data_IF_608885905111
#
_entry.id   IF_608885905111
#
_cell.length_a   1.000
_cell.length_b   1.000
_cell.length_c   1.000
_cell.angle_alpha   90.00
_cell.angle_beta   90.00
_cell.angle_gamma   90.00
#
_symmetry.space_group_name_H-M   'P 1'
#
loop_
_entity.id
_entity.type
_entity.pdbx_description
1 polymer ?
#
# COMPACT_ATOMS: atom_id res chain seq x y z
N UNK A 1 5.40 -11.95 14.68
CA UNK A 1 5.23 -10.34 14.35
C UNK A 1 3.92 -10.03 13.01
N UNK A 2 2.99 -9.89 13.25
CA UNK A 2 2.19 -9.74 11.64
C UNK A 2 1.78 -8.46 11.39
N UNK A 3 1.95 -8.60 9.56
CA UNK A 3 1.64 -7.82 8.40
C UNK A 3 0.25 -7.48 8.53
N UNK A 4 -0.47 -6.03 8.57
CA UNK A 4 -1.92 -6.24 8.32
C UNK A 4 -1.46 -5.35 6.81
N UNK A 5 -2.52 -5.93 6.11
CA UNK A 5 -2.59 -5.15 4.55
C UNK A 5 -4.32 -5.05 4.41
N UNK A 6 -4.42 -3.66 4.11
CA UNK A 6 -6.05 -3.43 3.50
C UNK A 6 -5.97 -2.51 1.85
N UNK A 7 -6.70 -3.50 1.27
CA UNK A 7 -6.74 -2.65 -0.09
C UNK A 7 -7.97 -2.31 -0.07
N UNK A 8 -8.22 -1.11 -0.72
CA UNK A 8 -8.99 0.23 -1.40
C UNK A 8 -9.32 0.32 -2.88
N UNK A 9 -10.09 0.49 -3.51
CA UNK A 9 -10.80 0.48 -4.84
C UNK A 9 -11.76 1.56 -4.89
N UNK A 10 -11.53 2.41 -5.64
CA UNK A 10 -12.76 3.65 -6.02
C UNK A 10 -14.08 2.76 -7.11
N UNK A 11 -15.23 3.25 -6.75
CA UNK A 11 -16.14 2.56 -7.44
C UNK A 11 -17.38 3.71 -7.49
N UNK A 12 -17.88 4.32 -8.15
CA UNK A 12 -19.01 5.37 -8.48
C UNK A 12 -18.46 6.30 -7.46
N UNK A 13 -17.37 6.79 -8.21
CA UNK A 13 -16.65 8.10 -7.57
C UNK A 13 -16.49 7.91 -5.43
N UNK A 14 -16.27 6.96 -5.10
CA UNK A 14 -16.31 6.60 -3.78
C UNK A 14 -15.45 5.26 -3.72
N UNK A 15 -14.51 5.62 -2.33
CA UNK A 15 -13.85 4.65 -1.68
C UNK A 15 -14.39 3.60 -1.22
N UNK A 16 -14.36 1.91 -1.68
CA UNK A 16 -14.37 1.02 -1.07
C UNK A 16 -13.59 0.05 -0.71
N UNK A 17 -14.01 -0.32 0.61
CA UNK A 17 -13.46 -1.94 0.75
C UNK A 17 -12.65 -3.28 -0.32
N UNK A 18 -11.88 -3.32 -0.75
CA UNK A 18 -11.72 -4.15 -1.69
C UNK A 18 -10.78 -5.57 -1.04
N UNK A 19 -10.27 -5.74 -0.16
CA UNK A 19 -9.79 -6.88 0.26
C UNK A 19 -8.94 -6.11 1.38
N UNK A 20 -8.43 -7.68 2.42
CA UNK A 20 -7.70 -7.45 3.35
C UNK A 20 -6.47 -9.10 3.52
N UNK A 21 -5.20 -8.91 4.18
CA UNK A 21 -4.17 -9.29 3.81
C UNK A 21 -3.36 -9.74 5.30
N UNK A 22 -2.98 -10.48 5.78
CA UNK A 22 -2.25 -10.38 6.84
C UNK A 22 -1.09 -11.70 6.88
N UNK A 23 0.23 -11.43 6.59
CA UNK A 23 1.30 -12.55 7.27
C UNK A 23 1.49 -12.36 8.33
N UNK A 24 1.94 -13.89 8.88
CA UNK A 24 2.40 -14.27 10.04
C UNK A 24 3.64 -14.83 9.47
N UNK A 25 4.55 -14.52 10.19
CA UNK A 25 5.99 -15.60 10.06
C UNK A 25 6.96 -14.70 9.79
N UNK A 26 8.52 -14.58 9.48
CA UNK A 26 9.64 -14.53 8.95
C UNK A 26 9.80 -14.96 7.56
N UNK A 27 9.10 -15.69 7.12
CA UNK A 27 9.32 -16.18 5.56
C UNK A 27 9.41 -15.43 4.45
N UNK A 28 10.58 -15.42 3.92
CA UNK A 28 11.18 -14.65 2.53
C UNK A 28 9.90 -14.33 1.72
N UNK A 29 8.33 -14.96 1.50
CA UNK A 29 7.80 -14.99 0.58
C UNK A 29 5.99 -14.89 0.76
N UNK A 30 5.89 -14.29 1.51
CA UNK A 30 4.09 -13.93 2.28
C UNK A 30 4.62 -12.46 1.50
N UNK A 31 3.69 -11.94 0.89
CA UNK A 31 3.57 -10.96 -0.39
C UNK A 31 2.09 -10.62 0.04
N UNK A 32 1.15 -10.21 1.52
CA UNK A 32 0.07 -9.65 1.80
C UNK A 32 -0.69 -8.62 0.47
N UNK A 33 0.48 -7.97 0.36
CA UNK A 33 0.20 -6.91 -0.70
C UNK A 33 -0.21 -7.00 -1.93
N UNK A 34 0.54 -7.99 -2.28
CA UNK A 34 0.55 -8.56 -3.89
C UNK A 34 -0.89 -9.16 -3.99
N UNK A 35 -1.41 -9.96 -2.73
CA UNK A 35 -2.57 -10.63 -2.77
C UNK A 35 -3.79 -9.63 -2.51
N UNK A 36 -3.59 -8.55 -2.10
CA UNK A 36 -4.62 -7.94 -1.87
C UNK A 36 -4.58 -6.95 -3.36
N UNK A 37 -3.24 -6.56 -3.98
CA UNK A 37 -3.58 -5.86 -4.97
C UNK A 37 -4.26 -6.32 -6.34
N UNK A 38 -4.10 -7.71 -6.14
CA UNK A 38 -4.68 -8.50 -7.15
C UNK A 38 -6.01 -8.90 -6.77
N UNK A 39 -6.70 -9.25 -6.01
CA UNK A 39 -7.74 -8.92 -5.55
C UNK A 39 -8.91 -7.27 -5.58
N UNK A 40 -7.78 -6.29 -5.50
CA UNK A 40 -8.27 -5.22 -5.85
C UNK A 40 -7.96 -5.35 -7.83
N UNK A 41 -7.42 -5.52 -8.30
CA UNK A 41 -8.01 -5.71 -9.56
C UNK A 41 -8.87 -6.31 -10.15
N UNK A 42 -9.23 -7.38 -9.62
CA UNK A 42 -10.60 -8.22 -9.84
C UNK A 42 -12.13 -7.61 -9.38
N UNK A 43 -11.77 -6.56 -8.83
CA UNK A 43 -12.94 -5.66 -8.46
C UNK A 43 -13.42 -4.49 -8.95
N UNK A 44 -12.36 -3.67 -9.37
CA UNK A 44 -11.85 -2.41 -10.61
C UNK A 44 -10.50 -2.49 -11.48
N UNK A 45 -10.69 -2.90 -12.80
CA UNK A 45 -9.85 -2.87 -13.55
C UNK A 45 -9.02 -1.90 -14.11
N UNK A 46 -9.73 -0.75 -13.82
CA UNK A 46 -9.02 0.83 -13.98
C UNK A 46 -8.38 1.61 -12.74
N UNK A 47 -8.23 0.97 -11.51
CA UNK A 47 -7.57 1.85 -10.34
C UNK A 47 -8.47 2.98 -10.33
N UNK A 48 -8.14 3.87 -9.49
CA UNK A 48 -6.60 3.64 -8.74
C UNK A 48 -7.06 2.84 -7.70
N UNK A 49 -5.72 2.57 -7.06
CA UNK A 49 -6.09 1.38 -5.84
C UNK A 49 -5.34 2.09 -4.67
N UNK A 50 -5.36 2.07 -3.42
CA UNK A 50 -4.62 2.26 -2.34
C UNK A 50 -4.65 1.19 -1.27
N UNK A 51 -3.34 1.04 -0.71
CA UNK A 51 -3.26 -0.36 -0.12
C UNK A 51 -2.43 0.38 1.08
N UNK A 52 -3.23 0.18 2.44
CA UNK A 52 -3.20 0.44 3.66
C UNK A 52 -2.55 -0.84 4.52
N UNK A 53 -1.33 0.02 5.00
CA UNK A 53 -0.25 -1.44 5.52
C UNK A 53 0.92 -0.38 6.84
N UNK A 54 1.33 -1.57 7.77
CA UNK A 54 1.72 -1.20 9.03
C UNK A 54 3.05 -1.85 8.69
N UNK A 55 3.85 -2.23 7.51
CA UNK A 55 4.94 -1.83 7.26
C UNK A 55 5.39 -1.80 5.72
N UNK A 56 6.63 -1.51 5.38
CA UNK A 56 7.03 -1.28 4.08
C UNK A 56 7.22 -2.28 3.39
N UNK A 57 6.63 -2.07 2.08
CA UNK A 57 6.69 -3.25 1.18
C UNK A 57 8.22 -3.80 0.89
N UNK A 58 8.24 -5.01 1.16
CA UNK A 58 9.51 -6.08 0.46
C UNK A 58 9.57 -5.35 -0.99
N UNK A 59 11.20 -5.89 -1.31
CA UNK A 59 11.95 -5.43 -2.56
C UNK A 59 10.90 -6.53 -3.89
N UNK A 60 10.46 -7.60 -3.53
CA UNK A 60 9.52 -8.11 -4.47
C UNK A 60 8.30 -7.44 -4.74
N UNK A 61 7.64 -6.72 -3.41
CA UNK A 61 5.92 -6.11 -3.77
C UNK A 61 6.62 -5.00 -4.44
N UNK A 62 7.85 -4.04 -4.27
CA UNK A 62 8.00 -2.50 -4.96
C UNK A 62 8.54 -2.84 -6.32
N UNK A 63 9.33 -4.12 -6.45
CA UNK A 63 9.26 -4.17 -7.51
C UNK A 63 8.54 -4.87 -8.60
N UNK A 64 7.44 -5.38 -7.81
CA UNK A 64 5.89 -5.82 -8.78
C UNK A 64 5.09 -4.43 -9.27
N UNK A 65 5.17 -3.76 -8.58
CA UNK A 65 3.87 -2.33 -8.04
C UNK A 65 4.52 -1.31 -9.21
N UNK A 66 5.90 -1.73 -8.83
CA UNK A 66 6.70 -0.24 -10.36
C UNK A 66 6.25 -0.61 -11.60
N UNK A 67 5.98 -1.91 -11.83
CA UNK A 67 5.85 -2.51 -13.13
C UNK A 67 4.51 -2.59 -13.34
N UNK A 68 3.40 -1.73 -12.73
CA UNK A 68 2.48 -1.72 -13.03
C UNK A 68 1.96 -0.28 -13.82
N UNK A 69 0.78 -0.35 -14.59
CA UNK A 69 0.61 0.50 -15.45
C UNK A 69 -0.69 1.54 -14.42
N UNK A 70 -1.56 0.98 -13.48
CA UNK A 70 -2.57 1.22 -12.80
C UNK A 70 -1.96 2.21 -11.54
N UNK A 71 -2.34 3.21 -11.42
CA UNK A 71 -2.48 4.05 -10.00
C UNK A 71 -2.34 3.49 -9.04
N UNK A 72 -1.29 3.33 -8.26
CA UNK A 72 -1.23 2.76 -6.91
C UNK A 72 -0.90 3.23 -5.91
N UNK A 73 -1.59 4.00 -4.60
CA UNK A 73 -0.48 4.11 -3.08
C UNK A 73 -0.60 3.40 -1.90
N UNK A 74 0.16 3.37 -1.69
CA UNK A 74 0.37 2.40 -0.68
C UNK A 74 0.99 3.32 0.69
N UNK A 75 0.01 3.67 1.03
CA UNK A 75 0.47 4.09 3.00
C UNK A 75 0.73 3.43 3.60
N UNK A 76 2.07 3.74 4.24
CA UNK A 76 2.65 2.93 5.39
C UNK A 76 2.25 3.75 6.53
N UNK A 77 1.55 2.96 7.77
CA UNK A 77 1.41 3.53 8.87
C UNK A 77 1.88 3.36 9.58
N UNK A 78 3.03 2.87 9.93
CA UNK A 78 3.90 1.95 10.77
C UNK A 78 5.28 1.50 10.20
N UNK A 79 6.22 1.66 10.83
CA UNK A 79 7.09 0.94 11.19
C UNK A 79 7.86 -0.98 11.65
N UNK A 80 6.51 -1.75 11.26
CA UNK A 80 6.01 -2.73 12.45
C UNK A 80 7.31 -3.62 12.14
N UNK A 81 8.34 -3.31 12.81
CA UNK A 81 9.43 -4.31 13.31
C UNK A 81 10.47 -4.70 12.77
N UNK A 82 11.37 -5.76 12.51
CA UNK A 82 12.04 -6.22 12.11
C UNK A 82 12.01 -5.93 10.72
N UNK A 83 10.49 -6.33 10.01
CA UNK A 83 10.08 -7.15 8.56
C UNK A 83 10.58 -5.39 7.57
N UNK A 84 10.14 -4.62 8.40
CA UNK A 84 10.95 -3.36 7.24
C UNK A 84 12.06 -2.96 7.76
N UNK A 85 12.92 -3.49 8.14
CA UNK A 85 14.17 -3.13 8.82
C UNK A 85 15.01 -3.92 8.01
N UNK A 86 14.35 -5.48 7.83
CA UNK A 86 15.35 -6.26 7.00
C UNK A 86 14.65 -6.27 5.32
N UNK A 87 13.69 -5.99 4.81
CA UNK A 87 12.94 -5.83 3.77
C UNK A 87 12.24 -4.32 3.21
N UNK A 88 12.35 -3.40 3.56
CA UNK A 88 11.56 -2.16 3.97
C UNK A 88 12.59 -1.22 2.79
N UNK A 89 13.21 -2.07 2.07
CA UNK A 89 13.96 -1.58 0.83
C UNK A 89 15.10 -0.47 1.35
N UNK A 90 15.42 -0.68 2.58
CA UNK A 90 16.39 0.25 3.51
C UNK A 90 16.12 1.36 3.89
N UNK A 91 14.64 1.82 3.64
CA UNK A 91 13.96 3.26 3.85
C UNK A 91 13.71 2.81 5.92
N UNK A 92 14.77 3.97 6.44
CA UNK A 92 14.43 4.22 7.94
C UNK A 92 13.96 5.56 8.12
N UNK A 93 13.12 6.20 7.71
CA UNK A 93 12.53 7.22 7.87
C UNK A 93 12.44 7.84 8.96
N UNK A 94 11.89 8.72 10.02
CA UNK A 94 12.04 9.17 11.59
C UNK A 94 10.38 8.82 11.89
N UNK A 95 10.23 8.28 12.36
CA UNK A 95 8.99 7.19 13.20
C UNK A 95 7.79 8.99 13.45
N UNK A 96 8.48 10.02 13.00
CA UNK A 96 7.43 11.12 12.88
C UNK A 96 6.92 11.61 11.27
N UNK A 97 7.94 10.79 10.34
CA UNK A 97 7.43 10.75 8.85
C UNK A 97 5.62 10.37 8.80
N UNK A 98 5.21 8.97 9.55
CA UNK A 98 4.10 8.32 9.54
C UNK A 98 2.70 9.30 9.55
N UNK A 99 1.84 8.88 8.07
CA UNK A 99 2.22 7.69 7.68
C UNK A 99 3.08 8.09 6.38
N UNK A 100 3.73 7.28 5.87
CA UNK A 100 4.70 7.70 4.75
C UNK A 100 4.18 6.94 3.38
N UNK A 101 3.67 8.09 2.58
CA UNK A 101 3.33 7.21 1.32
C UNK A 101 4.05 6.77 -0.03
N UNK A 102 4.30 5.98 -0.51
CA UNK A 102 4.85 5.72 -1.70
C UNK A 102 3.63 5.34 -3.01
N UNK A 103 4.10 6.33 -4.22
CA UNK A 103 3.19 6.26 -4.95
C UNK A 103 3.87 5.23 -6.37
N UNK A 104 3.26 4.03 -7.09
CA UNK A 104 3.65 3.83 -8.24
C UNK A 104 2.81 4.10 -9.30
N UNK A 105 3.36 4.63 -10.28
CA UNK A 105 2.22 4.62 -11.81
C UNK A 105 3.69 4.60 -12.89
N UNK A 106 3.16 3.61 -13.93
CA UNK A 106 4.14 3.44 -15.19
C UNK A 106 5.46 3.20 -14.94
N UNK A 107 6.28 2.97 -14.40
CA UNK A 107 7.73 2.75 -13.86
C UNK A 107 8.06 3.84 -13.19
N UNK A 108 7.30 4.74 -12.79
CA UNK A 108 7.58 5.34 -11.70
C UNK A 108 7.01 5.63 -9.96
N UNK A 109 8.22 5.41 -9.32
CA UNK A 109 8.11 5.57 -8.06
C UNK A 109 8.49 6.83 -7.33
N UNK A 110 7.51 7.44 -6.11
CA UNK A 110 7.74 8.45 -5.58
C UNK A 110 7.43 8.09 -4.36
N UNK A 111 8.54 8.48 -3.26
CA UNK A 111 8.43 8.44 -1.85
C UNK A 111 8.40 9.91 -1.17
N UNK A 112 8.29 9.35 0.24
CA UNK A 112 8.68 10.64 1.43
C UNK A 112 7.55 12.01 1.74
N UNK A 113 6.26 11.59 0.68
CA UNK A 113 5.36 12.65 1.49
C UNK A 113 4.44 12.69 2.32
N UNK A 114 3.82 13.21 3.00
CA UNK A 114 2.55 13.05 4.03
C UNK A 114 1.37 12.67 3.32
N UNK A 115 1.33 13.11 2.29
CA UNK A 115 -0.03 13.47 1.32
C UNK A 115 -0.30 12.50 0.04
N UNK A 116 -0.97 12.50 -0.40
CA UNK A 116 -1.43 11.96 -1.96
C UNK A 116 -0.77 12.52 -2.88
N UNK A 117 -0.29 12.37 -3.89
CA UNK A 117 0.58 12.65 -4.78
C UNK A 117 -0.89 13.46 -5.66
N UNK A 118 -0.48 15.33 -6.46
CA UNK A 118 -1.41 15.63 -7.66
C UNK A 118 -2.00 14.58 -8.26
N UNK A 119 -3.47 14.85 -7.99
CA UNK A 119 -4.44 13.91 -9.02
C UNK A 119 -5.07 12.37 -8.74
N UNK A 120 -4.37 12.09 -7.84
CA UNK A 120 -5.21 11.34 -6.86
C UNK A 120 -6.35 11.38 -6.11
N UNK A 121 -7.29 10.58 -6.09
CA UNK A 121 -8.67 10.91 -5.41
C UNK A 121 -8.18 11.22 -4.20
N UNK A 122 -9.37 12.16 -3.06
CA UNK A 122 -9.06 12.11 -1.82
C UNK A 122 -9.15 10.89 -1.11
N UNK A 123 -8.05 10.56 -0.62
CA UNK A 123 -8.17 9.25 0.28
C UNK A 123 -9.00 9.27 1.30
N UNK A 124 -9.51 8.03 2.02
CA UNK A 124 -10.46 8.43 3.72
C UNK A 124 -9.29 8.57 4.32
N UNK A 125 -9.61 10.00 5.34
CA UNK A 125 -9.22 9.77 6.43
C UNK A 125 -10.20 8.64 6.54
N UNK A 126 -9.47 7.64 7.27
CA UNK A 126 -10.40 6.74 8.18
C UNK A 126 -12.08 6.76 9.18
N UNK A 127 -11.91 7.89 9.21
CA UNK A 127 -13.58 8.26 9.58
C UNK A 127 -14.86 8.31 8.55
N UNK A 128 -14.55 7.65 7.26
CA UNK A 128 -15.80 7.56 6.61
C UNK A 128 -15.81 5.81 5.57
N UNK A 129 -15.30 4.65 5.96
CA UNK A 129 -15.43 3.56 5.79
C UNK A 129 -16.78 3.10 6.66
N UNK A 130 -17.87 3.43 5.75
CA UNK A 130 -19.48 2.86 6.62
C UNK A 130 -19.18 1.44 6.13
N UNK A 131 -19.13 -0.05 6.42
CA UNK A 131 -19.24 -0.85 6.37
C UNK A 131 -20.69 -1.23 5.65
#
# INVERSE_FOLDING_TARGET
MTINTEGYYVANGKWKSGATGSVSGQGKQQHSEIGVYNALGAKAAAGPFLIVQDAFPCAVCDAAFTKQRLPLLVKVTANNGAYSADHGLGQNPAATIYPYYLWYRNGVKTGGTAAAPAGFPAIPAFAAITL
#
